data_IF_231411832384
#
_entry.id   IF_231411832384
#
_cell.length_a   1.000
_cell.length_b   1.000
_cell.length_c   1.000
_cell.angle_alpha   90.00
_cell.angle_beta   90.00
_cell.angle_gamma   90.00
#
_symmetry.space_group_name_H-M   'P 1'
#
loop_
_entity.id
_entity.type
_entity.pdbx_description
1 polymer ?
#
# COMPACT_ATOMS: atom_id res chain seq x y z
N UNK A 1 -5.67 83.17 -10.09
CA UNK A 1 -6.47 82.77 -9.15
C UNK A 1 -7.12 81.56 -8.92
N UNK A 2 -6.04 80.83 -7.89
CA UNK A 2 -6.81 80.30 -6.84
C UNK A 2 -7.15 78.63 -7.06
N UNK A 3 -5.89 78.07 -6.52
CA UNK A 3 -6.08 76.92 -5.16
C UNK A 3 -7.34 76.30 -4.99
N UNK A 4 -6.73 74.41 -4.79
CA UNK A 4 -7.08 73.89 -3.67
C UNK A 4 -8.19 73.00 -3.47
N UNK A 5 -7.79 71.34 -3.18
CA UNK A 5 -8.54 70.50 -2.86
C UNK A 5 -8.79 69.02 -3.35
N UNK A 6 -7.78 68.79 -2.04
CA UNK A 6 -7.41 67.04 -2.16
C UNK A 6 -8.66 66.28 -1.00
N UNK A 7 -9.04 65.23 -1.59
CA UNK A 7 -8.79 64.42 -0.23
C UNK A 7 -8.51 62.78 -0.67
N UNK A 8 -7.21 62.53 0.16
CA UNK A 8 -6.90 61.52 1.10
C UNK A 8 -7.16 59.75 0.52
N UNK A 9 -6.02 59.55 -0.37
CA UNK A 9 -5.97 58.11 -0.03
C UNK A 9 -5.94 57.09 1.14
N UNK A 10 -7.12 56.81 1.63
CA UNK A 10 -6.62 55.55 2.77
C UNK A 10 -6.45 54.41 1.93
N UNK A 11 -5.21 54.39 2.60
CA UNK A 11 -4.35 52.92 1.65
C UNK A 11 -4.49 51.68 3.01
N UNK A 12 -5.74 50.63 3.01
CA UNK A 12 -5.86 49.62 3.97
C UNK A 12 -4.85 49.07 3.85
N UNK A 13 -4.45 48.72 5.05
CA UNK A 13 -3.52 47.61 4.81
C UNK A 13 -3.63 46.33 5.74
N UNK A 14 -4.23 45.67 4.63
CA UNK A 14 -4.62 44.01 5.15
C UNK A 14 -3.68 43.10 5.01
N UNK A 15 -3.07 42.93 6.16
CA UNK A 15 -2.22 41.91 6.60
C UNK A 15 -2.70 40.91 6.43
N UNK A 16 -2.42 40.09 5.65
CA UNK A 16 -2.88 38.39 5.41
C UNK A 16 -1.72 37.56 6.06
N UNK A 17 -2.54 37.21 7.52
CA UNK A 17 -1.89 36.54 8.59
C UNK A 17 -1.98 35.10 7.85
N UNK A 18 -1.04 34.78 7.12
CA UNK A 18 0.00 33.57 7.14
C UNK A 18 0.20 33.07 8.31
N UNK A 19 -1.15 32.26 9.02
CA UNK A 19 -1.02 31.02 9.99
C UNK A 19 -0.24 30.15 9.60
N UNK A 20 0.98 30.02 9.43
CA UNK A 20 2.18 28.65 9.39
C UNK A 20 1.93 27.72 10.34
N UNK A 21 1.15 27.02 9.60
CA UNK A 21 0.48 25.45 10.44
C UNK A 21 2.03 24.83 10.27
N UNK A 22 2.74 24.83 11.68
CA UNK A 22 3.34 24.05 11.85
C UNK A 22 3.22 22.60 12.44
N UNK A 23 3.40 22.12 10.95
CA UNK A 23 3.39 20.67 11.23
C UNK A 23 4.57 19.82 12.30
N UNK A 24 3.73 19.37 13.43
CA UNK A 24 4.57 18.76 14.40
C UNK A 24 5.74 17.88 13.37
N UNK A 25 7.02 17.67 14.46
CA UNK A 25 8.14 16.89 13.69
C UNK A 25 7.71 15.04 14.28
N UNK A 26 7.65 14.61 13.30
CA UNK A 26 7.16 12.91 13.40
C UNK A 26 8.72 12.28 13.06
N UNK A 27 8.75 11.02 14.56
CA UNK A 27 9.90 9.98 13.96
C UNK A 27 8.80 8.82 13.73
N UNK A 28 9.95 8.04 12.96
CA UNK A 28 9.68 6.89 12.61
C UNK A 28 9.92 5.82 13.28
N UNK A 29 9.22 4.50 13.92
CA UNK A 29 9.67 3.67 14.30
C UNK A 29 9.11 2.64 13.83
N UNK A 30 9.83 1.66 13.50
CA UNK A 30 9.69 0.47 13.18
C UNK A 30 9.15 -0.88 14.40
N UNK A 31 7.84 -1.13 14.07
CA UNK A 31 7.68 -2.33 14.92
C UNK A 31 7.36 -3.55 14.12
N UNK A 32 7.47 -5.12 14.54
CA UNK A 32 7.06 -6.50 13.91
C UNK A 32 5.19 -6.41 14.52
N UNK A 33 4.30 -6.49 13.58
CA UNK A 33 3.45 -7.14 13.85
C UNK A 33 2.78 -8.27 13.63
N UNK A 34 2.41 -9.07 14.62
CA UNK A 34 1.76 -10.72 14.17
C UNK A 34 0.99 -11.14 12.54
N UNK A 35 1.10 -11.78 12.38
CA UNK A 35 0.15 -12.23 11.11
C UNK A 35 -1.07 -12.17 11.33
N UNK A 36 -2.33 -11.49 10.30
CA UNK A 36 -3.46 -11.59 10.40
C UNK A 36 -4.33 -13.24 11.04
N UNK A 37 -3.57 -14.56 10.51
CA UNK A 37 -4.19 -15.20 10.60
C UNK A 37 -3.40 -16.34 11.93
N UNK A 38 -3.52 -16.51 12.84
CA UNK A 38 -2.90 -17.01 13.72
C UNK A 38 -2.49 -18.66 13.29
N UNK A 39 -3.92 -19.06 12.70
CA UNK A 39 -3.92 -20.40 12.30
C UNK A 39 -2.47 -21.12 11.11
N UNK A 40 -2.21 -19.73 10.49
CA UNK A 40 -0.49 -20.02 9.72
C UNK A 40 0.88 -20.17 10.19
N UNK A 41 0.78 -19.86 11.32
CA UNK A 41 1.88 -19.64 12.79
C UNK A 41 2.69 -20.74 12.44
N UNK A 42 2.10 -21.98 12.46
CA UNK A 42 3.00 -22.73 13.00
C UNK A 42 3.72 -23.82 11.57
N UNK A 43 3.54 -22.52 10.19
CA UNK A 43 3.81 -22.69 8.94
C UNK A 43 5.73 -22.62 8.56
N UNK A 44 6.23 -23.86 8.12
CA UNK A 44 7.46 -23.09 8.35
C UNK A 44 7.96 -23.77 6.82
N UNK A 45 7.35 -24.94 6.26
CA UNK A 45 7.86 -25.24 4.56
C UNK A 45 6.29 -24.45 3.73
N UNK A 46 6.66 -24.23 2.69
CA UNK A 46 5.15 -24.02 1.88
C UNK A 46 5.93 -24.63 0.65
N UNK A 47 4.84 -24.88 -0.39
CA UNK A 47 5.19 -25.33 -1.23
C UNK A 47 4.16 -24.45 -2.39
N UNK A 48 4.24 -24.22 -3.48
CA UNK A 48 3.45 -23.23 -4.63
C UNK A 48 3.69 -24.26 -5.48
N UNK A 49 1.91 -23.62 -5.67
CA UNK A 49 1.84 -25.19 -7.09
C UNK A 49 1.76 -23.88 -8.03
N UNK A 50 1.87 -24.48 -9.66
CA UNK A 50 1.33 -23.19 -10.88
C UNK A 50 0.14 -22.68 -10.60
N UNK A 51 -0.04 -21.70 -10.81
CA UNK A 51 -2.02 -21.30 -10.88
C UNK A 51 -2.21 -21.67 -12.06
N UNK A 52 -3.84 -22.16 -11.89
CA UNK A 52 -4.55 -22.59 -13.09
C UNK A 52 -5.13 -21.63 -14.11
N UNK A 53 -5.18 -21.35 -15.21
CA UNK A 53 -5.75 -20.26 -16.30
C UNK A 53 -4.56 -19.30 -17.00
N UNK A 54 -4.50 -18.50 -17.37
CA UNK A 54 -4.02 -17.35 -18.24
C UNK A 54 -3.23 -16.28 -17.53
N UNK A 55 -1.79 -16.26 -17.50
CA UNK A 55 -0.85 -16.35 -16.94
C UNK A 55 -0.56 -16.90 -15.82
N UNK A 56 -1.06 -18.09 -15.06
CA UNK A 56 -0.79 -18.36 -13.63
C UNK A 56 0.41 -18.63 -13.65
N UNK A 57 1.22 -19.57 -14.35
CA UNK A 57 2.94 -19.50 -14.11
C UNK A 57 3.23 -18.24 -13.60
N UNK A 58 3.18 -16.71 -14.24
CA UNK A 58 3.68 -16.02 -13.91
C UNK A 58 3.17 -15.45 -12.40
N UNK A 59 1.96 -15.19 -12.20
CA UNK A 59 1.48 -15.15 -10.64
C UNK A 59 2.27 -16.32 -9.77
N UNK A 60 2.03 -17.75 -9.78
CA UNK A 60 2.71 -18.66 -8.97
C UNK A 60 4.19 -17.91 -8.64
N UNK A 61 4.91 -17.62 -9.75
CA UNK A 61 6.33 -17.20 -9.53
C UNK A 61 6.59 -15.79 -8.78
N UNK A 62 5.85 -15.13 -9.18
CA UNK A 62 5.80 -13.76 -7.96
C UNK A 62 5.37 -14.10 -7.04
N UNK A 63 4.49 -14.98 -6.43
CA UNK A 63 4.24 -15.09 -4.92
C UNK A 63 4.98 -15.76 -4.47
N UNK A 64 5.42 -17.25 -5.14
CA UNK A 64 6.96 -17.36 -4.42
C UNK A 64 7.52 -16.79 -4.21
N UNK A 65 8.24 -16.00 -5.21
CA UNK A 65 9.47 -14.59 -4.93
C UNK A 65 9.03 -13.88 -3.57
N UNK A 66 7.85 -13.49 -3.63
CA UNK A 66 7.34 -12.57 -2.49
C UNK A 66 7.32 -13.78 -0.65
N UNK A 67 6.84 -15.14 -0.87
CA UNK A 67 7.20 -15.84 0.30
C UNK A 67 8.73 -15.95 0.83
N UNK A 68 9.24 -16.52 -0.27
CA UNK A 68 10.87 -16.39 -0.40
C UNK A 68 11.56 -15.05 0.42
N UNK A 69 10.87 -14.01 0.02
CA UNK A 69 11.58 -12.60 0.35
C UNK A 69 10.94 -11.98 2.05
N UNK A 70 10.13 -13.37 3.06
CA UNK A 70 9.30 -12.62 4.34
C UNK A 70 10.74 -12.86 5.00
N UNK A 71 10.94 -12.34 5.41
CA UNK A 71 12.31 -12.38 6.72
C UNK A 71 12.15 -11.67 8.38
N UNK A 72 11.74 -12.97 9.56
CA UNK A 72 11.60 -12.37 10.52
C UNK A 72 13.13 -12.05 11.34
N UNK A 73 13.29 -11.21 11.77
CA UNK A 73 14.87 -10.83 12.92
C UNK A 73 15.89 -11.39 12.26
N UNK A 74 15.85 -11.12 10.76
CA UNK A 74 17.37 -11.55 9.70
C UNK A 74 17.40 -12.84 9.22
N UNK A 75 16.21 -13.87 9.60
CA UNK A 75 16.03 -15.32 9.08
C UNK A 75 14.57 -15.61 8.25
N UNK A 76 15.00 -15.91 7.32
CA UNK A 76 13.85 -16.59 6.32
C UNK A 76 12.89 -17.09 7.22
N UNK A 77 11.07 -16.71 7.10
CA UNK A 77 10.52 -17.18 8.05
C UNK A 77 9.47 -18.26 7.25
N UNK A 78 9.19 -18.42 5.47
CA UNK A 78 9.47 -19.76 5.23
C UNK A 78 10.45 -20.29 4.25
N UNK A 79 10.08 -21.09 4.32
CA UNK A 79 11.44 -22.00 3.70
C UNK A 79 10.40 -22.75 2.56
N UNK A 80 10.00 -22.24 1.09
CA UNK A 80 9.77 -22.86 -0.10
C UNK A 80 10.29 -24.18 -0.57
N UNK A 81 9.75 -24.76 -0.73
CA UNK A 81 9.74 -26.46 -0.80
C UNK A 81 9.67 -27.04 -2.09
N UNK A 82 9.92 -27.80 -3.14
CA UNK A 82 9.67 -28.34 -4.52
C UNK A 82 10.26 -27.58 -5.24
N UNK A 83 10.21 -28.40 -6.49
CA UNK A 83 11.12 -28.13 -8.04
C UNK A 83 10.01 -27.82 -9.28
N UNK A 84 10.53 -26.94 -9.86
CA UNK A 84 9.77 -26.37 -10.87
C UNK A 84 8.79 -27.85 -11.68
N UNK A 85 9.52 -28.48 -11.54
CA UNK A 85 9.09 -29.65 -12.89
C UNK A 85 7.55 -30.40 -11.63
N UNK A 86 8.20 -30.18 -10.42
CA UNK A 86 6.95 -30.70 -9.74
C UNK A 86 5.57 -30.03 -9.77
N UNK A 87 5.67 -28.39 -9.81
CA UNK A 87 4.54 -27.71 -10.30
C UNK A 87 3.79 -27.99 -11.37
N UNK A 88 4.86 -28.45 -12.19
CA UNK A 88 4.18 -27.82 -13.81
C UNK A 88 3.84 -29.56 -13.73
N UNK A 89 3.67 -30.50 -12.94
CA UNK A 89 2.92 -32.13 -13.23
C UNK A 89 1.69 -32.39 -12.28
N UNK A 90 1.74 -31.54 -11.03
CA UNK A 90 0.54 -31.11 -10.01
C UNK A 90 -0.38 -30.15 -11.08
N UNK A 91 -0.33 -29.01 -11.93
CA UNK A 91 -1.19 -28.43 -12.68
C UNK A 91 -1.64 -28.71 -13.60
N UNK A 92 -0.55 -29.47 -13.93
CA UNK A 92 -0.19 -29.86 -15.95
C UNK A 92 -1.78 -29.99 -16.34
N UNK A 93 -2.19 -30.05 -17.40
CA UNK A 93 -3.51 -30.85 -18.52
C UNK A 93 -3.23 -32.10 -18.57
N UNK A 94 -2.15 -32.75 -18.60
CA UNK A 94 -1.54 -33.82 -18.43
C UNK A 94 -2.47 -34.73 -17.71
N UNK A 95 -2.36 -34.27 -16.35
CA UNK A 95 -2.66 -35.47 -15.06
C UNK A 95 -4.63 -35.11 -14.95
N UNK A 96 -5.42 -35.46 -15.54
CA UNK A 96 -7.06 -34.83 -15.08
C UNK A 96 -7.09 -35.47 -13.63
N UNK A 97 -6.43 -36.31 -13.35
CA UNK A 97 -6.41 -36.99 -11.70
C UNK A 97 -5.81 -35.58 -10.94
N UNK A 98 -4.59 -35.02 -11.20
CA UNK A 98 -4.02 -34.53 -10.01
C UNK A 98 -4.85 -33.42 -10.15
N UNK A 99 -5.92 -32.82 -10.95
CA UNK A 99 -6.72 -31.42 -10.31
C UNK A 99 -7.82 -31.64 -9.14
N UNK A 100 -7.73 -33.21 -8.95
CA UNK A 100 -8.67 -33.46 -7.65
C UNK A 100 -7.84 -32.84 -6.33
N UNK A 101 -8.50 -31.80 -5.53
CA UNK A 101 -7.76 -31.89 -4.40
C UNK A 101 -7.11 -32.61 -3.51
N UNK A 102 -7.51 -34.05 -3.53
CA UNK A 102 -6.77 -34.82 -3.14
C UNK A 102 -5.34 -35.84 -3.61
N UNK A 103 -5.41 -35.73 -4.26
CA UNK A 103 -4.13 -35.79 -5.21
C UNK A 103 -2.98 -34.62 -5.19
N UNK A 104 -3.34 -33.34 -5.43
CA UNK A 104 -2.76 -32.18 -5.10
C UNK A 104 -1.65 -32.26 -3.27
N UNK A 105 -2.74 -32.76 -2.66
CA UNK A 105 -1.84 -32.82 -1.10
C UNK A 105 -1.14 -33.90 -1.28
N UNK A 106 -1.34 -35.04 -2.06
CA UNK A 106 -1.00 -36.39 -2.03
C UNK A 106 0.39 -35.93 -3.07
N UNK A 107 0.60 -34.91 -3.81
CA UNK A 107 1.71 -34.85 -4.12
C UNK A 107 2.57 -33.90 -3.26
N UNK A 108 1.78 -32.98 -2.79
CA UNK A 108 2.76 -31.91 -2.08
C UNK A 108 3.28 -32.13 -0.71
N UNK A 109 2.38 -33.52 0.32
CA UNK A 109 2.76 -34.38 0.98
C UNK A 109 4.31 -34.66 0.50
N UNK A 110 4.82 -35.07 -0.95
CA UNK A 110 6.12 -35.73 -1.37
C UNK A 110 7.02 -34.24 -1.09
N UNK A 111 6.69 -33.42 -1.05
CA UNK A 111 7.95 -31.87 -1.28
C UNK A 111 8.16 -32.10 0.46
N UNK A 112 7.42 -32.58 1.51
CA UNK A 112 7.44 -32.25 2.59
C UNK A 112 7.41 -30.88 3.36
N UNK A 113 6.28 -30.25 2.24
CA UNK A 113 5.65 -28.96 2.77
C UNK A 113 4.55 -29.01 3.76
N UNK A 114 4.33 -28.32 4.85
CA UNK A 114 3.30 -28.08 5.71
C UNK A 114 2.56 -27.29 5.15
N UNK A 115 2.33 -26.55 4.15
CA UNK A 115 1.26 -26.00 3.38
C UNK A 115 1.20 -25.93 2.15
N UNK A 116 0.48 -25.94 0.99
CA UNK A 116 0.44 -25.53 -0.14
C UNK A 116 -0.19 -24.46 -0.34
N UNK A 117 0.27 -23.72 -1.34
CA UNK A 117 -0.44 -22.19 -1.98
C UNK A 117 -0.77 -22.99 -3.30
N UNK A 118 -2.21 -22.53 -3.81
CA UNK A 118 -2.54 -22.79 -4.91
C UNK A 118 -3.69 -21.89 -5.16
N UNK A 119 -4.11 -21.70 -6.68
CA UNK A 119 -5.21 -20.93 -7.33
C UNK A 119 -5.12 -21.18 -8.63
N UNK A 120 -6.40 -20.21 -9.04
CA UNK A 120 -6.60 -20.60 -10.52
C UNK A 120 -6.97 -18.52 -10.97
N UNK A 121 -6.56 -17.85 -12.42
CA UNK A 121 -7.08 -17.05 -12.59
C UNK A 121 -8.35 -17.08 -13.43
N UNK A 122 -9.15 -16.52 -12.81
CA UNK A 122 -10.79 -16.80 -12.90
C UNK A 122 -10.90 -15.93 -14.26
N UNK A 123 -10.56 -14.95 -14.29
CA UNK A 123 -11.05 -13.61 -15.62
C UNK A 123 -9.27 -12.79 -16.14
N UNK A 124 -9.64 -13.27 -17.16
CA UNK A 124 -8.18 -12.45 -17.83
C UNK A 124 -8.99 -11.93 -19.43
N UNK A 125 -9.82 -10.53 -19.71
CA UNK A 125 -10.75 -10.41 -20.35
C UNK A 125 -10.21 -8.79 -20.82
N UNK A 126 -10.86 -8.63 -22.11
CA UNK A 126 -10.52 -7.10 -22.28
C UNK A 126 -11.75 -6.69 -23.53
N UNK A 127 -12.79 -6.37 -22.28
CA UNK A 127 -14.06 -5.75 -23.69
C UNK A 127 -13.85 -3.96 -23.94
N UNK A 128 -13.93 -3.89 -25.60
CA UNK A 128 -14.51 -3.03 -26.03
C UNK A 128 -16.15 -2.37 -26.10
N UNK A 129 -16.02 -0.74 -25.74
CA UNK A 129 -17.54 -0.14 -25.40
C UNK A 129 -17.05 1.01 -27.01
N UNK A 130 -18.32 1.03 -27.94
CA UNK A 130 -17.96 2.45 -28.84
C UNK A 130 -18.97 3.32 -28.08
N UNK A 131 -18.33 4.81 -28.37
CA UNK A 131 -19.07 5.97 -27.92
C UNK A 131 -19.11 7.23 -28.74
N UNK A 132 -19.37 8.46 -28.57
CA UNK A 132 -19.01 9.58 -29.25
C UNK A 132 -18.55 10.66 -28.42
N UNK A 133 -17.47 10.96 -28.85
CA UNK A 133 -17.21 12.30 -27.92
C UNK A 133 -17.99 14.00 -28.63
N UNK A 134 -18.46 14.74 -28.49
CA UNK A 134 -18.84 15.91 -29.18
C UNK A 134 -17.32 16.51 -28.43
N UNK A 135 -17.04 17.30 -30.03
CA UNK A 135 -16.50 18.40 -29.99
C UNK A 135 -16.88 19.65 -30.83
N UNK A 136 -16.80 20.77 -30.15
CA UNK A 136 -17.28 22.00 -31.02
C UNK A 136 -15.99 22.60 -31.63
N UNK A 137 -16.29 22.88 -32.76
CA UNK A 137 -15.12 23.71 -33.86
C UNK A 137 -15.45 24.49 -34.44
N UNK A 138 -14.50 25.57 -34.39
CA UNK A 138 -14.87 26.52 -35.35
C UNK A 138 -14.82 26.54 -36.72
N UNK A 139 -15.77 26.37 -37.14
CA UNK A 139 -15.84 26.39 -38.63
C UNK A 139 -15.81 27.79 -39.61
N UNK A 140 -16.05 28.94 -39.33
CA UNK A 140 -15.66 30.37 -40.17
C UNK A 140 -15.22 31.04 -39.11
N UNK A 141 -14.11 31.41 -39.50
CA UNK A 141 -13.30 32.85 -39.32
C UNK A 141 -13.34 33.52 -39.86
N UNK A 142 -13.42 34.83 -39.45
CA UNK A 142 -13.74 36.41 -39.52
C UNK A 142 -12.77 37.31 -38.85
N UNK A 143 -11.97 38.18 -40.11
CA UNK A 143 -11.49 39.61 -39.28
C UNK A 143 -12.32 40.61 -40.19
N UNK A 144 -12.81 41.53 -38.61
CA UNK A 144 -13.28 42.73 -39.04
C UNK A 144 -12.59 43.86 -38.99
N UNK A 145 -11.35 43.60 -38.50
CA UNK A 145 -10.21 45.06 -39.00
C UNK A 145 -9.36 44.16 -39.38
N UNK A 146 -8.07 45.34 -40.03
CA UNK A 146 -7.14 44.84 -41.17
C UNK A 146 -6.01 44.39 -39.62
N UNK A 147 -6.02 44.59 -38.48
CA UNK A 147 -4.74 44.37 -37.33
C UNK A 147 -5.58 43.40 -36.07
N UNK A 148 -6.79 42.97 -36.13
CA UNK A 148 -7.88 42.60 -35.51
C UNK A 148 -7.06 41.12 -35.46
N UNK A 149 -7.25 40.35 -34.62
CA UNK A 149 -6.87 38.89 -34.82
C UNK A 149 -8.83 38.13 -35.60
N UNK A 150 -8.75 37.27 -36.17
CA UNK A 150 -9.78 36.39 -36.71
C UNK A 150 -10.91 36.20 -35.46
N UNK A 151 -12.13 36.12 -35.46
CA UNK A 151 -13.06 35.77 -34.42
C UNK A 151 -13.66 34.62 -35.12
N UNK A 152 -14.39 33.92 -34.38
CA UNK A 152 -15.01 32.29 -34.61
C UNK A 152 -16.16 33.04 -35.15
N UNK A 153 -16.84 32.99 -36.02
CA UNK A 153 -18.51 33.54 -36.58
C UNK A 153 -19.38 32.21 -36.76
N UNK A 154 -19.02 31.23 -37.20
CA UNK A 154 -19.97 29.97 -36.80
C UNK A 154 -18.88 28.48 -36.67
N UNK A 155 -19.71 28.40 -35.02
CA UNK A 155 -19.37 27.05 -34.58
C UNK A 155 -20.23 25.87 -35.30
N UNK A 156 -19.15 24.77 -35.35
CA UNK A 156 -20.08 23.34 -35.55
C UNK A 156 -19.69 22.32 -34.40
N UNK A 157 -20.63 21.74 -33.80
CA UNK A 157 -20.61 20.03 -33.25
C UNK A 157 -20.41 19.21 -33.96
N UNK A 158 -19.07 18.44 -33.96
CA UNK A 158 -18.91 17.39 -34.23
C UNK A 158 -18.72 15.91 -32.89
N UNK A 159 -18.87 15.29 -33.52
CA UNK A 159 -19.48 13.62 -33.01
C UNK A 159 -18.21 12.81 -33.62
N UNK A 160 -17.03 12.60 -32.53
CA UNK A 160 -15.85 11.75 -32.84
C UNK A 160 -16.19 10.25 -31.64
N UNK A 161 -16.01 9.30 -33.19
CA UNK A 161 -16.27 8.01 -32.36
C UNK A 161 -15.39 7.75 -31.78
N UNK A 162 -14.53 7.18 -30.60
CA UNK A 162 -14.45 6.82 -30.09
C UNK A 162 -14.74 5.12 -29.35
N UNK A 163 -13.42 4.69 -28.61
CA UNK A 163 -14.18 3.46 -28.18
C UNK A 163 -13.16 3.23 -26.76
N UNK A 164 -13.64 2.80 -26.15
CA UNK A 164 -13.39 2.68 -24.20
C UNK A 164 -12.90 1.06 -24.02
N UNK A 165 -11.94 1.04 -23.93
CA UNK A 165 -11.12 -0.81 -23.66
C UNK A 165 -11.33 -0.86 -22.17
N UNK A 166 -12.15 -1.94 -21.65
CA UNK A 166 -12.22 -1.80 -19.88
C UNK A 166 -11.25 -3.46 -20.19
N UNK A 167 -10.43 -3.58 -19.50
CA UNK A 167 -10.03 -5.09 -19.22
C UNK A 167 -9.87 -5.11 -17.83
N UNK A 168 -9.96 -6.79 -17.59
CA UNK A 168 -10.46 -7.08 -15.97
C UNK A 168 -9.57 -8.72 -15.76
N UNK A 169 -8.42 -8.47 -14.76
CA UNK A 169 -7.80 -9.81 -14.81
C UNK A 169 -8.31 -9.69 -13.20
N UNK A 170 -8.53 -11.28 -12.61
CA UNK A 170 -9.06 -11.41 -11.72
C UNK A 170 -8.25 -13.35 -11.11
N UNK A 171 -8.01 -12.89 -10.30
CA UNK A 171 -7.41 -14.82 -9.75
C UNK A 171 -7.85 -14.82 -8.39
N UNK A 172 -7.95 -16.05 -7.85
CA UNK A 172 -8.11 -16.77 -6.80
C UNK A 172 -7.07 -17.37 -5.99
N UNK A 173 -6.36 -17.27 -4.92
CA UNK A 173 -5.35 -17.59 -3.92
C UNK A 173 -6.39 -18.54 -2.74
N UNK A 174 -5.66 -19.82 -2.51
CA UNK A 174 -5.67 -20.76 -1.08
C UNK A 174 -4.63 -21.27 -0.72
N UNK A 175 -4.03 -21.17 0.61
CA UNK A 175 -3.56 -21.61 1.14
C UNK A 175 -3.84 -22.55 2.41
N UNK A 176 -3.42 -24.22 1.74
CA UNK A 176 -4.22 -25.18 2.30
C UNK A 176 -3.01 -26.29 3.50
N UNK A 177 -3.28 -26.54 4.67
CA UNK A 177 -2.81 -26.87 5.16
C UNK A 177 -2.47 -28.54 5.27
N UNK A 178 -1.11 -29.20 4.87
CA UNK A 178 -1.31 -30.58 4.17
C UNK A 178 -1.74 -31.55 5.36
N UNK A 179 -1.56 -31.65 6.52
CA UNK A 179 -1.82 -32.66 7.14
C UNK A 179 -3.60 -32.37 7.86
N UNK A 180 -4.34 -31.63 7.79
CA UNK A 180 -5.79 -31.52 8.34
C UNK A 180 -6.09 -31.36 6.44
N UNK A 181 -6.23 -30.56 5.76
CA UNK A 181 -6.79 -30.73 4.82
C UNK A 181 -7.55 -29.16 4.89
N UNK A 182 -7.09 -28.37 5.70
CA UNK A 182 -7.99 -27.36 6.28
C UNK A 182 -7.45 -25.88 4.99
N UNK A 183 -8.35 -24.87 4.40
CA UNK A 183 -7.82 -23.81 4.42
C UNK A 183 -7.65 -22.56 5.25
N UNK A 184 -6.18 -22.33 5.30
CA UNK A 184 -5.57 -21.63 6.66
C UNK A 184 -6.10 -20.01 6.00
N UNK A 185 -6.22 -19.69 4.52
CA UNK A 185 -6.24 -18.67 3.64
C UNK A 185 -6.90 -18.89 2.65
N UNK A 186 -7.47 -18.11 2.41
CA UNK A 186 -8.74 -18.15 0.43
C UNK A 186 -8.77 -16.65 0.70
N UNK A 187 -8.74 -16.00 -0.90
CA UNK A 187 -8.78 -14.20 -1.10
C UNK A 187 -8.78 -14.51 -2.35
N UNK A 188 -9.56 -13.84 -3.04
CA UNK A 188 -9.31 -13.03 -4.88
C UNK A 188 -8.83 -11.50 -4.93
N UNK A 189 -7.84 -11.15 -6.09
CA UNK A 189 -7.39 -10.51 -6.13
C UNK A 189 -7.61 -10.09 -7.70
N UNK A 190 -8.50 -8.84 -7.74
CA UNK A 190 -9.34 -8.14 -9.02
C UNK A 190 -8.51 -7.01 -8.70
N UNK A 191 -8.50 -6.10 -10.79
CA UNK A 191 -8.25 -5.36 -10.88
C UNK A 191 -9.00 -4.97 -12.04
N UNK A 192 -9.12 -3.24 -12.23
CA UNK A 192 -10.13 -3.64 -13.85
C UNK A 192 -8.96 -2.08 -14.56
N UNK A 193 -9.08 -2.04 -15.54
CA UNK A 193 -7.73 -0.96 -16.13
C UNK A 193 -8.86 -0.34 -17.62
N UNK A 194 -9.10 0.67 -17.80
CA UNK A 194 -9.76 1.50 -18.88
C UNK A 194 -8.75 2.00 -19.56
N UNK A 195 -9.28 2.25 -20.76
CA UNK A 195 -8.32 3.31 -22.11
C UNK A 195 -9.32 3.41 -23.01
N UNK A 196 -9.18 4.66 -23.52
CA UNK A 196 -9.77 5.29 -24.52
C UNK A 196 -9.48 5.63 -26.12
N UNK A 197 -9.60 5.82 -27.21
CA UNK A 197 -8.54 6.27 -28.09
C UNK A 197 -10.41 6.48 -29.26
N UNK A 198 -9.91 7.61 -29.77
CA UNK A 198 -10.48 8.61 -30.18
C UNK A 198 -10.12 8.59 -31.70
N UNK A 199 -10.64 8.70 -33.03
CA UNK A 199 -10.27 9.25 -34.20
C UNK A 199 -10.30 10.69 -34.70
N UNK A 200 -9.19 10.57 -34.72
CA UNK A 200 -8.58 11.91 -34.71
C UNK A 200 -9.24 13.01 -36.39
N UNK A 201 -9.23 12.35 -37.25
CA UNK A 201 -9.75 12.80 -38.47
C UNK A 201 -11.14 12.38 -39.25
N UNK A 202 -11.79 12.69 -39.33
CA UNK A 202 -12.78 12.41 -40.22
C UNK A 202 -12.69 12.90 -41.56
N UNK A 203 -11.72 11.50 -41.96
CA UNK A 203 -11.85 11.52 -43.50
C UNK A 203 -13.16 10.89 -44.14
N UNK A 204 -13.61 11.36 -44.91
CA UNK A 204 -15.60 11.02 -44.61
C UNK A 204 -15.65 9.65 -45.27
N UNK A 205 -15.60 8.65 -44.28
CA UNK A 205 -15.73 7.36 -44.52
C UNK A 205 -17.03 6.16 -44.03
N UNK A 206 -17.79 5.07 -44.38
CA UNK A 206 -18.36 5.00 -43.40
C UNK A 206 -18.17 4.17 -42.24
N UNK A 207 -19.02 4.19 -41.44
CA UNK A 207 -19.24 4.20 -39.57
C UNK A 207 -18.26 2.61 -39.88
N UNK A 208 -18.53 1.94 -40.57
CA UNK A 208 -18.02 0.47 -40.53
C UNK A 208 -16.55 0.34 -40.93
N UNK A 209 -15.85 1.31 -41.45
CA UNK A 209 -14.60 1.20 -41.23
C UNK A 209 -14.13 2.33 -40.73
N UNK A 210 -14.97 3.03 -39.63
CA UNK A 210 -13.98 3.74 -38.21
C UNK A 210 -14.29 2.76 -36.92
N UNK A 211 -15.29 1.57 -36.90
CA UNK A 211 -15.03 0.45 -36.50
C UNK A 211 -13.86 -0.30 -36.57
N UNK A 212 -13.93 -0.54 -37.57
CA UNK A 212 -12.22 -1.52 -37.97
C UNK A 212 -10.82 -0.62 -37.26
N UNK A 213 -11.02 0.49 -37.55
CA UNK A 213 -9.79 0.81 -37.13
C UNK A 213 -9.78 0.86 -36.07
N UNK A 214 -10.82 1.08 -35.17
CA UNK A 214 -11.00 1.35 -33.61
C UNK A 214 -10.67 0.15 -32.93
N UNK A 215 -11.40 -1.05 -33.46
CA UNK A 215 -11.29 -2.34 -33.04
C UNK A 215 -10.35 -3.21 -33.30
N UNK A 216 -10.08 -3.29 -34.70
CA UNK A 216 -9.75 -4.17 -35.57
C UNK A 216 -10.19 -5.18 -36.24
N UNK A 217 -11.32 -5.25 -35.72
CA UNK A 217 -12.31 -6.31 -36.52
C UNK A 217 -13.52 -5.38 -37.12
N UNK A 218 -13.99 -6.70 -38.35
CA UNK A 218 -14.74 -5.91 -38.79
C UNK A 218 -16.91 -6.64 -38.72
N UNK A 219 -16.15 -7.48 -37.38
CA UNK A 219 -17.30 -8.03 -37.00
C UNK A 219 -17.71 -7.32 -35.35
N UNK A 220 -18.58 -6.79 -35.39
CA UNK A 220 -19.24 -5.89 -34.33
C UNK A 220 -18.74 -6.35 -33.17
N UNK A 221 -18.15 -6.85 -32.45
CA UNK A 221 -17.51 -7.69 -31.43
C UNK A 221 -17.06 -6.96 -30.35
N UNK A 222 -17.58 -6.65 -28.86
CA UNK A 222 -17.08 -5.94 -28.11
C UNK A 222 -15.62 -6.50 -27.38
N UNK A 223 -14.48 -6.15 -28.56
CA UNK A 223 -13.52 -7.21 -27.88
C UNK A 223 -12.39 -6.42 -28.03
N UNK A 224 -11.58 -5.94 -27.58
CA UNK A 224 -10.62 -5.18 -27.47
C UNK A 224 -9.53 -5.25 -29.05
N UNK A 225 -8.65 -4.65 -29.24
CA UNK A 225 -7.75 -4.36 -30.53
C UNK A 225 -6.31 -5.24 -30.03
N UNK A 226 -6.00 -6.34 -30.44
CA UNK A 226 -4.86 -7.28 -29.73
C UNK A 226 -3.99 -6.82 -28.87
N UNK A 227 -3.54 -5.42 -29.38
CA UNK A 227 -2.20 -4.72 -28.89
C UNK A 227 -2.43 -3.67 -27.55
N UNK A 228 -3.88 -3.52 -27.66
CA UNK A 228 -4.66 -2.76 -26.45
C UNK A 228 -4.81 -4.27 -25.33
N UNK A 229 -5.30 -4.68 -25.73
CA UNK A 229 -5.70 -5.87 -25.03
C UNK A 229 -4.74 -6.62 -23.91
N UNK A 230 -3.26 -6.82 -24.76
CA UNK A 230 -2.30 -7.07 -23.64
C UNK A 230 -1.96 -6.16 -23.14
N UNK A 231 -1.69 -4.58 -23.56
CA UNK A 231 -0.81 -3.85 -23.07
C UNK A 231 -2.42 -3.94 -21.50
N UNK A 232 -3.43 -3.50 -21.43
CA UNK A 232 -4.10 -3.27 -20.56
C UNK A 232 -4.63 -4.43 -19.26
N UNK A 233 -4.60 -5.87 -19.77
CA UNK A 233 -4.48 -7.09 -19.22
C UNK A 233 -3.34 -7.23 -18.25
N UNK A 234 -2.10 -6.35 -18.95
CA UNK A 234 -0.98 -6.99 -18.11
C UNK A 234 -0.89 -5.32 -16.93
N UNK A 235 -1.56 -4.30 -17.47
CA UNK A 235 -1.23 -3.57 -16.49
C UNK A 235 -2.28 -3.91 -15.38
N UNK A 236 -3.77 -4.04 -15.25
CA UNK A 236 -4.17 -4.94 -14.35
C UNK A 236 -3.92 -6.37 -14.01
N UNK A 237 -3.33 -6.91 -14.35
CA UNK A 237 -2.53 -8.03 -13.77
C UNK A 237 -1.41 -7.50 -12.86
N UNK A 238 -0.82 -6.75 -13.10
CA UNK A 238 0.35 -6.03 -12.22
C UNK A 238 -0.30 -5.47 -11.26
N UNK A 239 -1.54 -4.64 -10.95
CA UNK A 239 -2.25 -4.38 -9.59
C UNK A 239 -2.81 -5.41 -9.06
N UNK A 240 -3.52 -6.64 -9.55
CA UNK A 240 -4.17 -7.54 -9.07
C UNK A 240 -2.83 -8.15 -8.34
N UNK A 241 -1.80 -8.59 -9.04
CA UNK A 241 -0.56 -9.30 -8.36
C UNK A 241 0.34 -8.41 -7.07
N UNK A 242 0.42 -7.04 -7.08
CA UNK A 242 1.28 -5.80 -6.13
C UNK A 242 0.00 -6.22 -5.19
N UNK A 243 -1.28 -6.23 -4.92
CA UNK A 243 -1.75 -6.42 -4.37
C UNK A 243 -2.45 -7.80 -3.42
N UNK A 244 -1.88 -8.38 -3.97
CA UNK A 244 -1.85 -10.14 -3.52
C UNK A 244 -0.30 -10.11 -3.11
N UNK A 245 0.93 -9.65 -3.29
CA UNK A 245 2.08 -9.02 -2.56
C UNK A 245 2.43 -8.66 -1.20
N UNK A 246 1.28 -7.95 -1.14
CA UNK A 246 0.71 -6.81 -0.21
C UNK A 246 0.15 -7.46 1.08
N UNK A 247 -0.87 -8.44 0.35
CA UNK A 247 -1.75 -8.76 1.37
C UNK A 247 -1.83 -10.40 2.19
N UNK A 248 -1.00 -10.87 1.21
CA UNK A 248 -0.89 -12.56 1.72
C UNK A 248 0.14 -12.52 2.54
N UNK A 249 1.56 -11.95 2.61
CA UNK A 249 2.47 -12.12 3.91
C UNK A 249 2.09 -11.41 5.25
N UNK A 250 0.96 -10.04 5.16
CA UNK A 250 0.58 -9.99 6.00
C UNK A 250 -0.25 -10.68 6.63
N UNK A 251 -1.49 -11.49 6.18
CA UNK A 251 -2.02 -12.61 6.84
C UNK A 251 -1.77 -13.52 6.91
N UNK A 252 -0.44 -14.36 6.52
CA UNK A 252 -0.13 -15.39 6.96
C UNK A 252 1.49 -15.28 7.60
N UNK A 253 2.05 -14.22 7.86
CA UNK A 253 3.59 -14.35 8.33
C UNK A 253 3.54 -12.99 9.32
N UNK A 254 4.37 -12.99 10.31
CA UNK A 254 4.54 -11.26 11.09
C UNK A 254 5.38 -10.51 9.85
N UNK A 255 5.20 -9.01 10.37
CA UNK A 255 5.63 -8.14 9.19
C UNK A 255 5.56 -6.91 10.14
N UNK A 256 6.58 -5.88 9.37
CA UNK A 256 7.67 -4.74 9.82
C UNK A 256 6.48 -3.28 9.30
N UNK A 257 5.96 -2.76 10.64
CA UNK A 257 5.44 -1.69 9.90
C UNK A 257 5.62 -0.09 10.70
N UNK A 258 6.20 0.52 9.98
CA UNK A 258 7.10 2.18 10.49
C UNK A 258 5.11 2.79 10.49
N UNK A 259 5.40 2.89 12.20
CA UNK A 259 4.89 3.63 12.13
C UNK A 259 5.16 5.88 12.71
N UNK A 260 4.55 6.11 11.91
CA UNK A 260 5.01 8.27 12.33
C UNK A 260 4.16 7.65 13.60
N UNK A 261 5.45 8.79 14.85
CA UNK A 261 5.11 9.59 15.75
C UNK A 261 5.16 10.50 16.18
N UNK A 262 4.52 11.64 16.19
CA UNK A 262 4.48 13.15 16.62
C UNK A 262 5.39 12.99 18.16
N UNK A 263 6.41 14.41 18.17
CA UNK A 263 7.03 14.47 18.78
C UNK A 263 6.25 15.70 19.63
N UNK A 264 6.66 16.28 20.96
CA UNK A 264 6.44 17.44 21.56
C UNK A 264 7.64 18.09 21.30
N UNK A 265 7.55 19.24 21.00
CA UNK A 265 8.98 20.74 20.76
C UNK A 265 8.51 21.25 21.56
N UNK A 266 7.66 22.17 22.83
CA UNK A 266 7.30 22.98 23.48
C UNK A 266 8.09 22.66 24.77
N UNK A 267 9.39 23.90 24.76
CA UNK A 267 10.18 23.95 26.08
C UNK A 267 9.54 24.10 27.55
N UNK A 268 8.51 23.85 27.70
CA UNK A 268 7.42 24.73 28.98
C UNK A 268 7.78 23.76 30.44
N UNK A 269 8.22 23.49 31.23
CA UNK A 269 8.75 23.03 31.83
C UNK A 269 10.43 22.59 32.45
N UNK A 270 10.44 23.41 31.23
CA UNK A 270 12.52 23.12 31.15
C UNK A 270 12.86 24.62 31.67
N UNK A 271 13.24 24.57 32.86
CA UNK A 271 13.99 25.90 33.34
C UNK A 271 15.64 26.22 33.46
N UNK A 272 16.19 24.72 33.09
CA UNK A 272 18.00 25.10 33.23
C UNK A 272 18.00 25.05 31.20
N UNK A 273 18.93 25.74 31.27
CA UNK A 273 19.44 26.51 29.59
C UNK A 273 20.38 24.87 29.40
N UNK A 274 21.31 24.39 29.62
CA UNK A 274 21.82 23.31 29.57
C UNK A 274 20.52 22.28 28.93
N UNK A 275 19.67 22.02 29.50
CA UNK A 275 18.53 21.22 29.71
C UNK A 275 17.25 21.81 27.89
N UNK A 276 17.44 22.81 28.41
CA UNK A 276 16.75 23.46 26.99
C UNK A 276 17.64 23.36 25.60
N UNK A 277 18.86 23.39 25.60
CA UNK A 277 19.08 23.15 24.07
C UNK A 277 19.78 21.64 24.04
N UNK A 278 19.96 20.81 24.99
CA UNK A 278 19.85 19.36 24.72
C UNK A 278 18.53 19.12 24.30
N UNK A 279 17.56 19.23 24.50
CA UNK A 279 16.20 19.34 24.18
C UNK A 279 16.04 19.68 22.82
N UNK A 280 16.85 20.59 23.01
CA UNK A 280 16.18 21.47 20.84
C UNK A 280 16.89 20.53 20.20
N UNK A 281 18.61 20.26 20.69
CA UNK A 281 19.49 19.22 19.85
C UNK A 281 18.80 18.01 19.65
N UNK A 282 18.08 17.09 20.46
CA UNK A 282 17.38 15.76 20.52
C UNK A 282 16.36 16.11 19.32
N UNK A 283 15.36 16.92 19.54
CA UNK A 283 14.30 17.35 18.56
C UNK A 283 14.99 17.26 16.99
N UNK A 284 16.11 17.80 16.55
CA UNK A 284 17.05 18.01 15.71
C UNK A 284 17.06 16.48 15.21
N UNK A 285 18.22 16.00 16.00
CA UNK A 285 18.51 14.67 15.84
C UNK A 285 17.08 13.48 15.26
N UNK A 286 16.28 13.95 16.02
CA UNK A 286 15.27 12.59 16.00
C UNK A 286 14.41 12.82 15.15
N UNK A 287 14.87 14.03 14.29
CA UNK A 287 14.04 14.65 12.54
C UNK A 287 14.96 14.08 11.44
N UNK A 288 16.33 13.84 11.84
CA UNK A 288 17.37 12.66 10.73
C UNK A 288 17.35 11.75 11.38
N UNK A 289 16.68 10.94 11.77
CA UNK A 289 16.56 9.78 11.49
C UNK A 289 17.09 9.17 13.18
N UNK A 290 18.15 9.96 14.20
CA UNK A 290 19.01 9.89 15.20
C UNK A 290 17.84 9.24 16.40
N UNK A 291 17.41 8.75 16.37
CA UNK A 291 16.38 8.60 17.38
C UNK A 291 17.46 8.31 18.48
N UNK A 292 18.52 7.17 18.63
CA UNK A 292 19.68 6.55 19.60
C UNK A 292 19.84 8.14 20.25
N UNK A 293 20.57 8.79 19.48
CA UNK A 293 20.83 9.60 20.32
C UNK A 293 20.53 10.90 21.05
N UNK A 294 19.39 11.02 20.23
CA UNK A 294 18.00 11.82 20.72
C UNK A 294 17.38 11.57 21.87
N UNK A 295 17.36 10.24 22.40
CA UNK A 295 16.97 9.08 23.43
C UNK A 295 17.97 9.67 24.53
N UNK A 296 19.05 9.81 23.95
CA UNK A 296 20.25 9.84 24.84
C UNK A 296 20.22 11.13 25.41
N UNK A 297 20.00 12.32 25.15
CA UNK A 297 19.91 13.81 25.26
C UNK A 297 18.56 14.02 26.11
N UNK A 298 17.52 13.36 25.63
CA UNK A 298 16.69 14.06 26.44
C UNK A 298 16.30 13.15 27.69
N UNK A 299 16.63 12.30 27.84
CA UNK A 299 17.37 11.43 29.24
C UNK A 299 18.09 12.34 30.18
N UNK A 300 19.26 13.09 29.71
CA UNK A 300 19.90 13.92 30.09
C UNK A 300 19.01 15.20 30.56
N UNK A 301 18.62 15.51 30.06
CA UNK A 301 17.40 17.06 30.01
C UNK A 301 16.49 16.83 30.94
N UNK A 302 16.02 15.63 31.45
CA UNK A 302 14.78 15.32 31.80
C UNK A 302 15.36 15.18 33.44
N UNK A 303 16.54 14.79 33.60
CA UNK A 303 16.61 14.95 35.10
C UNK A 303 16.79 16.04 35.80
N UNK A 304 17.03 17.26 34.98
CA UNK A 304 16.70 18.65 35.33
C UNK A 304 15.72 19.29 35.41
N UNK A 305 14.22 18.55 35.04
CA UNK A 305 12.98 19.55 34.10
C UNK A 305 11.85 17.82 34.41
N UNK A 306 11.96 17.91 35.91
CA UNK A 306 10.47 16.96 35.93
C UNK A 306 9.43 17.30 35.44
N UNK A 307 8.91 18.89 35.50
CA UNK A 307 7.99 19.70 35.44
C UNK A 307 7.58 19.70 33.31
N UNK A 308 8.61 19.00 32.35
CA UNK A 308 8.40 19.11 31.43
C UNK A 308 7.51 17.62 30.78
N UNK A 309 6.67 18.10 30.39
CA UNK A 309 5.22 17.36 29.96
C UNK A 309 5.85 16.95 28.10
N UNK A 310 6.90 17.62 27.62
CA UNK A 310 7.50 16.84 26.42
C UNK A 310 8.58 16.54 26.63
N UNK A 311 9.13 16.22 27.72
CA UNK A 311 10.68 15.69 27.71
C UNK A 311 9.88 14.57 28.06
N UNK A 312 8.62 13.79 29.06
CA UNK A 312 8.31 12.80 29.64
C UNK A 312 7.62 11.85 28.49
N UNK A 313 7.17 12.88 27.74
CA UNK A 313 6.38 12.11 26.01
C UNK A 313 7.05 12.19 25.18
N UNK A 314 8.10 12.57 25.31
CA UNK A 314 9.18 12.22 24.61
C UNK A 314 10.17 10.90 25.27
N UNK A 315 10.18 10.79 25.91
CA UNK A 315 10.53 9.47 26.81
C UNK A 315 10.13 8.54 26.40
N UNK A 316 8.85 8.46 26.48
CA UNK A 316 7.70 7.28 26.34
C UNK A 316 7.62 7.11 24.79
N UNK A 317 7.89 8.00 23.79
CA UNK A 317 8.57 7.47 22.52
C UNK A 317 9.81 6.78 22.21
N UNK A 318 11.05 7.33 23.30
CA UNK A 318 12.27 6.58 23.20
C UNK A 318 11.82 5.01 23.65
N UNK A 319 11.35 5.06 24.89
CA UNK A 319 10.63 3.54 25.18
C UNK A 319 9.84 2.42 24.58
N UNK A 320 8.98 3.00 24.09
CA UNK A 320 8.65 2.74 22.47
C UNK A 320 9.49 1.86 21.45
N UNK A 321 10.38 2.90 21.30
CA UNK A 321 11.22 2.82 20.06
C UNK A 321 12.23 1.67 20.72
N UNK A 322 12.38 1.27 22.10
CA UNK A 322 12.98 -0.26 22.85
C UNK A 322 12.06 -1.32 23.09
N UNK A 323 11.06 -0.78 22.71
CA UNK A 323 10.20 -2.15 23.00
C UNK A 323 9.70 -1.91 24.17
N UNK A 324 10.37 -1.28 25.27
CA UNK A 324 10.07 -1.34 26.75
C UNK A 324 8.15 -0.36 26.63
N UNK A 325 7.18 -1.41 26.63
CA UNK A 325 5.85 -1.22 26.82
C UNK A 325 5.56 -0.67 28.07
N UNK A 326 6.03 -0.85 28.88
CA UNK A 326 5.71 -0.71 30.45
C UNK A 326 6.24 0.46 30.94
N UNK A 327 7.92 1.19 30.19
CA UNK A 327 8.46 2.07 30.81
C UNK A 327 7.84 3.04 30.03
N UNK A 328 7.43 2.78 28.71
CA UNK A 328 6.83 4.01 27.85
C UNK A 328 5.45 4.46 28.49
N UNK A 329 4.54 3.71 28.96
CA UNK A 329 3.38 3.64 29.23
C UNK A 329 3.29 5.09 30.91
N UNK A 330 4.68 4.44 31.47
CA UNK A 330 4.73 5.55 32.60
C UNK A 330 5.00 6.60 32.59
N UNK A 331 5.87 6.79 31.46
CA UNK A 331 6.34 8.37 30.85
C UNK A 331 5.45 8.57 29.99
N UNK A 332 4.35 7.88 29.67
CA UNK A 332 3.10 8.91 28.85
C UNK A 332 2.07 9.44 30.61
N UNK A 333 1.94 8.65 31.17
CA UNK A 333 1.38 9.00 32.55
C UNK A 333 1.89 9.90 32.87
N UNK A 334 3.09 10.10 33.30
CA UNK A 334 3.84 11.05 33.80
C UNK A 334 3.64 13.29 32.62
N UNK A 335 3.14 12.33 31.62
CA UNK A 335 3.27 13.61 30.68
C UNK A 335 1.58 14.17 30.68
N UNK A 336 0.73 13.14 30.51
CA UNK A 336 -0.65 13.12 31.09
C UNK A 336 -0.84 13.77 32.37
N UNK A 337 -0.42 13.61 33.21
CA UNK A 337 -0.11 14.39 34.82
C UNK A 337 -0.22 16.11 34.60
N UNK A 338 0.62 16.50 33.50
CA UNK A 338 1.13 17.73 33.39
C UNK A 338 0.00 18.19 32.29
N UNK A 339 -0.31 17.55 31.26
CA UNK A 339 -1.06 18.22 30.37
C UNK A 339 -2.31 17.92 30.11
N UNK A 340 -3.08 17.34 30.94
CA UNK A 340 -4.57 16.74 31.11
C UNK A 340 -4.35 14.91 30.22
N UNK A 341 -5.37 14.26 30.46
CA UNK A 341 -5.43 12.69 30.33
C UNK A 341 -6.13 13.00 28.90
N UNK A 342 -6.90 14.03 29.25
CA UNK A 342 -7.45 14.80 27.01
C UNK A 342 -6.63 14.89 26.20
N UNK A 343 -5.39 15.28 26.87
CA UNK A 343 -4.69 15.52 25.59
C UNK A 343 -4.54 14.29 24.21
N UNK A 344 -4.27 14.99 22.59
CA UNK A 344 -4.65 13.77 21.25
C UNK A 344 -3.84 13.03 21.94
N UNK A 345 -2.13 14.16 21.73
CA UNK A 345 -0.96 12.97 21.47
C UNK A 345 -1.08 12.32 22.54
N UNK A 346 -1.61 12.17 23.95
CA UNK A 346 -1.70 11.38 24.97
C UNK A 346 -2.46 10.40 25.16
N UNK A 347 -3.87 10.57 24.70
CA UNK A 347 -4.44 9.47 23.91
C UNK A 347 -4.38 8.57 23.00
N UNK A 348 -3.41 8.99 21.97
CA UNK A 348 -3.05 8.31 20.82
C UNK A 348 -1.66 8.02 21.20
N UNK A 349 -1.33 8.31 22.14
CA UNK A 349 -0.07 7.40 22.95
C UNK A 349 -0.50 5.79 23.56
N UNK A 350 -1.77 6.27 24.32
CA UNK A 350 -1.99 5.13 25.45
C UNK A 350 -2.66 4.00 24.62
N UNK A 351 -3.61 4.42 23.43
CA UNK A 351 -4.09 3.34 22.51
C UNK A 351 -2.79 2.25 21.24
N UNK A 352 -1.50 3.74 21.36
CA UNK A 352 -0.80 2.85 20.53
C UNK A 352 -0.03 1.81 21.47
N UNK A 353 -0.01 2.18 22.66
CA UNK A 353 0.55 1.16 23.65
C UNK A 353 -0.45 -0.10 24.27
N UNK A 354 -1.66 -0.16 23.52
CA UNK A 354 -2.78 -1.00 24.26
C UNK A 354 -2.75 -1.66 22.85
N UNK A 355 -2.39 -1.47 21.81
CA UNK A 355 -2.41 -1.99 20.79
C UNK A 355 -1.49 -2.83 20.63
N UNK A 356 0.19 -2.29 20.60
CA UNK A 356 1.28 -2.95 20.78
C UNK A 356 1.61 -3.91 21.91
N UNK A 357 0.79 -3.90 22.73
CA UNK A 357 0.87 -4.72 24.10
C UNK A 357 -0.04 -6.15 23.44
N UNK A 358 -0.93 -5.71 22.91
CA UNK A 358 -2.05 -7.02 22.13
C UNK A 358 -1.02 -7.99 20.75
N UNK A 359 -0.61 -6.77 19.77
CA UNK A 359 0.37 -7.71 19.09
C UNK A 359 1.46 -8.29 19.83
N UNK A 360 2.49 -7.85 20.70
CA UNK A 360 3.12 -8.28 21.09
C UNK A 360 3.08 -9.94 21.85
N UNK A 361 1.82 -10.32 22.45
CA UNK A 361 1.20 -11.24 22.87
C UNK A 361 1.02 -12.22 21.76
N UNK A 362 0.17 -11.74 21.11
CA UNK A 362 0.16 -12.46 19.39
C UNK A 362 1.21 -13.15 19.09
N UNK A 363 2.13 -12.28 18.89
CA UNK A 363 3.46 -12.55 17.83
C UNK A 363 4.43 -13.64 19.15
N UNK A 364 4.53 -13.57 20.02
CA UNK A 364 5.03 -14.30 20.99
C UNK A 364 4.46 -15.59 20.42
N UNK A 365 3.10 -15.54 20.70
CA UNK A 365 2.59 -17.38 20.44
C UNK A 365 2.59 -17.29 19.26
N UNK A 366 2.73 -17.00 17.97
CA UNK A 366 3.12 -17.18 16.85
C UNK A 366 4.21 -17.79 16.26
N UNK A 367 5.32 -16.90 17.35
CA UNK A 367 6.66 -17.59 16.68
C UNK A 367 7.43 -18.76 17.70
N UNK A 368 6.63 -19.12 19.27
CA UNK A 368 6.39 -20.35 19.36
C UNK A 368 5.49 -21.49 18.75
N UNK A 369 4.85 -21.43 18.52
CA UNK A 369 4.03 -22.40 17.73
C UNK A 369 5.26 -22.82 16.51
N UNK A 370 5.15 -22.11 15.56
CA UNK A 370 6.41 -22.21 14.41
C UNK A 370 7.77 -22.74 14.84
N UNK A 371 8.34 -22.06 16.18
CA UNK A 371 10.02 -23.29 16.67
C UNK A 371 9.21 -24.49 17.27
N UNK A 372 7.86 -24.67 17.87
CA UNK A 372 7.68 -26.10 17.79
C UNK A 372 7.49 -26.75 16.87
N UNK A 373 7.15 -26.23 15.61
CA UNK A 373 7.14 -27.16 14.39
C UNK A 373 8.75 -27.33 13.94
N UNK A 374 9.40 -26.65 13.84
CA UNK A 374 10.75 -26.61 13.51
C UNK A 374 11.36 -27.44 14.22
N UNK A 375 11.23 -27.76 15.36
CA UNK A 375 11.53 -28.60 16.72
C UNK A 375 11.17 -30.46 16.15
N UNK A 376 9.68 -30.78 15.92
CA UNK A 376 9.43 -31.35 15.84
C UNK A 376 9.98 -32.43 14.42
N UNK A 377 9.47 -31.38 13.29
CA UNK A 377 10.66 -31.54 11.91
C UNK A 377 12.16 -32.19 12.05
N UNK A 378 13.32 -32.04 13.38
CA UNK A 378 14.12 -32.20 13.06
C UNK A 378 14.75 -33.90 13.77
N UNK A 379 13.23 -33.98 14.68
CA UNK A 379 13.37 -35.27 15.25
C UNK A 379 13.06 -36.57 14.66
N UNK A 380 12.36 -36.34 13.45
CA UNK A 380 11.97 -37.47 12.43
C UNK A 380 12.98 -37.30 11.44
#
# INVERSE_FOLDING_TARGET
>A
MIFRGYPKAVFALTIAALTLVACAPTVRVSKLRPARISAAAHLDKITVLTFEGPNGKQVSRRLKETLEDIYVDGEPYFHIVGEDTFYELASGKRCRACRKEKHMLSLARATGADAVLAGSVTESSCTAELYEEKETRCTQLTVFKKDEKPVCTQWADFYIPCVKNTATYEFEVRLVEITTGHYLYTDSFSSTRQGNACLKNRSAGSYRATLIELTGSRQSQSQCRADWKKELINIAYEDAIASAEKKIPQSIAPYYVSTKIPLMTSTKGIRDAKAKDLFTRAIKLARTRNLTTACRLWKEGAAASPESASLSYNLGVCAEFKKDLKLAKQFYREAAGLLGESNDMILAAFERIARNKKDMNILSEQLNEQEKNRRRKTKE
#
